data_IF_681971791636
#
_entry.id   IF_681971791636
#
_cell.length_a   1.000
_cell.length_b   1.000
_cell.length_c   1.000
_cell.angle_alpha   90.00
_cell.angle_beta   90.00
_cell.angle_gamma   90.00
#
_symmetry.space_group_name_H-M   'P 1'
#
loop_
_entity.id
_entity.type
_entity.pdbx_description
1 polymer ?
#
# COMPACT_ATOMS: atom_id res chain seq x y z
N UNK A 1 -13.72 -18.07 -17.14
CA UNK A 1 -12.52 -18.36 -16.34
C UNK A 1 -11.20 -16.92 -17.03
N UNK A 2 -11.31 -16.21 -17.56
CA UNK A 2 -10.51 -14.92 -18.54
C UNK A 2 -10.62 -13.97 -17.65
N UNK A 3 -11.66 -13.75 -16.85
CA UNK A 3 -11.74 -12.44 -16.24
C UNK A 3 -10.63 -12.21 -15.00
N UNK A 4 -10.31 -12.68 -14.53
CA UNK A 4 -9.92 -12.94 -13.07
C UNK A 4 -8.44 -12.48 -13.52
N UNK A 5 -7.81 -13.62 -14.50
CA UNK A 5 -6.30 -13.31 -14.56
C UNK A 5 -6.25 -11.61 -15.40
N UNK A 6 -6.44 -11.37 -15.63
CA UNK A 6 -6.76 -9.82 -16.56
C UNK A 6 -6.33 -8.62 -15.01
N UNK A 7 -7.68 -8.96 -14.41
CA UNK A 7 -7.69 -8.20 -13.47
C UNK A 7 -6.58 -8.05 -12.24
N UNK A 8 -5.83 -9.64 -11.94
CA UNK A 8 -4.76 -9.63 -11.30
C UNK A 8 -3.83 -8.86 -12.05
N UNK A 9 -3.40 -9.02 -13.23
CA UNK A 9 -2.44 -8.62 -13.84
C UNK A 9 -2.28 -7.21 -13.98
N UNK A 10 -3.70 -6.67 -13.99
CA UNK A 10 -3.74 -5.13 -13.85
C UNK A 10 -3.38 -3.97 -12.90
N UNK A 11 -3.66 -5.10 -11.50
CA UNK A 11 -3.35 -4.76 -10.41
C UNK A 11 -1.94 -4.80 -9.90
N UNK A 12 -1.65 -5.99 -10.67
CA UNK A 12 -0.51 -5.95 -10.01
C UNK A 12 0.69 -5.30 -10.96
N UNK A 13 0.80 -4.78 -12.10
CA UNK A 13 0.74 -3.43 -12.90
C UNK A 13 1.29 -2.26 -12.45
N UNK A 14 -0.19 -2.17 -12.27
CA UNK A 14 -0.85 -0.51 -11.41
C UNK A 14 0.10 -0.84 -9.80
N UNK A 15 0.26 -1.59 -9.39
CA UNK A 15 1.29 -1.56 -7.58
C UNK A 15 2.63 -1.40 -8.48
N UNK A 16 3.35 -2.50 -9.37
CA UNK A 16 4.83 -2.18 -10.30
C UNK A 16 4.80 -0.72 -10.22
N UNK A 17 3.96 -0.13 -10.93
CA UNK A 17 4.14 0.92 -11.30
C UNK A 17 4.23 2.45 -10.45
N UNK A 18 3.35 2.30 -9.52
CA UNK A 18 2.99 2.72 -8.47
C UNK A 18 4.58 2.59 -7.12
N UNK A 19 4.90 1.47 -7.26
CA UNK A 19 6.09 1.42 -6.67
C UNK A 19 7.10 1.38 -7.64
N UNK A 20 7.31 1.92 -8.44
CA UNK A 20 8.43 2.35 -9.27
C UNK A 20 8.57 4.38 -9.30
N UNK A 21 7.59 4.47 -9.14
CA UNK A 21 7.46 5.94 -9.36
C UNK A 21 8.06 6.38 -7.59
N UNK A 22 7.54 5.86 -6.61
CA UNK A 22 7.99 5.77 -5.17
C UNK A 22 9.49 5.29 -5.12
N UNK A 23 10.20 4.49 -5.29
CA UNK A 23 11.48 4.46 -5.57
C UNK A 23 12.47 5.58 -6.28
N UNK A 24 12.00 5.88 -7.54
CA UNK A 24 12.13 7.13 -8.39
C UNK A 24 12.52 8.29 -7.43
N UNK A 25 11.13 8.64 -6.85
CA UNK A 25 11.55 10.15 -5.71
C UNK A 25 11.91 9.35 -4.63
N UNK A 26 12.44 8.49 -4.15
CA UNK A 26 13.30 8.09 -2.60
C UNK A 26 14.69 8.34 -3.22
N UNK A 27 14.85 7.79 -4.66
CA UNK A 27 16.85 7.90 -5.11
C UNK A 27 16.71 9.53 -5.42
N UNK A 28 15.96 10.01 -5.77
CA UNK A 28 16.10 11.68 -5.48
C UNK A 28 16.06 12.29 -4.08
N UNK A 29 15.18 12.01 -3.37
CA UNK A 29 15.76 12.59 -1.85
C UNK A 29 16.77 11.91 -1.63
N UNK A 30 17.22 10.81 -2.03
CA UNK A 30 18.60 10.33 -1.08
C UNK A 30 20.12 11.01 -2.05
N UNK A 31 19.80 11.55 -3.25
CA UNK A 31 20.80 12.06 -3.73
C UNK A 31 20.87 13.37 -3.68
N UNK A 32 19.71 13.93 -3.44
CA UNK A 32 19.66 15.55 -2.77
C UNK A 32 20.34 15.77 -1.46
N UNK A 33 19.76 14.74 -0.91
CA UNK A 33 20.54 14.53 0.67
C UNK A 33 22.15 14.34 0.46
N UNK A 34 22.90 14.12 -0.14
CA UNK A 34 24.08 13.93 -0.69
C UNK A 34 24.62 14.97 -0.89
N UNK A 35 23.80 15.98 -2.00
CA UNK A 35 23.97 17.29 -2.03
C UNK A 35 23.52 18.09 -0.94
N UNK A 36 22.96 17.76 0.51
CA UNK A 36 22.98 18.82 1.16
C UNK A 36 21.70 19.53 1.32
N UNK A 37 20.80 19.05 -0.17
CA UNK A 37 19.57 19.60 -0.10
C UNK A 37 18.17 18.92 0.48
N UNK A 38 17.57 19.40 1.58
CA UNK A 38 16.28 19.04 1.53
C UNK A 38 15.23 18.81 0.38
N UNK A 39 14.55 17.13 0.35
CA UNK A 39 13.72 17.09 -0.67
C UNK A 39 12.96 16.81 -0.31
N UNK A 40 11.90 16.28 -0.57
CA UNK A 40 9.95 15.81 -0.13
C UNK A 40 10.29 14.97 -1.23
N UNK A 41 10.46 14.90 -2.57
CA UNK A 41 10.10 14.49 -3.09
C UNK A 41 8.68 12.61 -3.35
N UNK A 42 9.84 12.03 -1.92
CA UNK A 42 9.32 10.19 -1.71
C UNK A 42 8.00 11.02 -1.14
N UNK A 43 7.82 12.06 0.13
CA UNK A 43 7.05 12.03 1.10
C UNK A 43 5.61 12.81 0.00
N UNK A 44 6.19 13.42 -0.71
CA UNK A 44 4.67 13.79 -1.70
C UNK A 44 4.12 13.05 -2.26
N UNK A 45 4.65 12.14 -3.11
CA UNK A 45 4.48 10.81 -4.01
C UNK A 45 3.80 9.96 -3.35
N UNK A 46 4.07 9.55 -1.84
CA UNK A 46 3.66 9.33 -0.75
C UNK A 46 1.89 8.76 -0.73
N UNK A 47 2.22 10.16 -0.27
CA UNK A 47 1.07 10.50 0.21
C UNK A 47 -0.45 9.97 -0.49
N UNK A 48 -0.78 10.20 -2.05
CA UNK A 48 -1.55 9.66 -2.69
C UNK A 48 -1.73 8.02 -2.44
N UNK A 49 -1.09 7.27 -2.33
CA UNK A 49 -0.70 5.70 -2.44
C UNK A 49 -1.20 5.74 -1.05
N UNK A 50 -0.88 6.45 -0.16
CA UNK A 50 -1.99 6.04 1.30
C UNK A 50 -3.32 6.08 1.62
N UNK A 51 -3.24 7.43 0.79
CA UNK A 51 -5.14 7.76 0.78
C UNK A 51 -5.72 6.34 0.37
N UNK A 52 -5.24 5.97 -1.11
CA UNK A 52 -5.74 5.18 -1.65
C UNK A 52 -5.63 3.11 -0.92
N UNK A 53 -4.74 2.93 -1.02
CA UNK A 53 -4.22 2.55 0.48
C UNK A 53 -5.28 1.98 1.73
N UNK A 54 -5.39 3.22 2.56
CA UNK A 54 -6.38 3.54 3.46
C UNK A 54 -7.49 3.02 3.01
N UNK A 55 -8.11 3.55 1.89
CA UNK A 55 -9.72 3.47 1.49
C UNK A 55 -9.79 1.63 1.20
N UNK A 56 -9.28 1.45 0.41
CA UNK A 56 -9.32 0.05 0.11
C UNK A 56 -8.80 -0.97 0.93
N UNK A 57 -8.11 -0.40 2.31
CA UNK A 57 -7.91 -1.67 3.20
C UNK A 57 -8.56 -1.49 4.10
N UNK A 58 -9.11 -0.43 4.52
CA UNK A 58 -10.07 -0.60 5.12
C UNK A 58 -11.62 -1.27 4.61
N UNK A 59 -12.35 -0.69 3.15
CA UNK A 59 -13.01 -1.54 2.58
C UNK A 59 -13.05 -3.12 3.08
N UNK A 60 -11.65 -3.71 2.50
CA UNK A 60 -11.20 -5.34 2.32
C UNK A 60 -11.25 -5.79 3.63
N UNK A 61 -10.82 -4.96 4.47
CA UNK A 61 -11.05 -5.48 6.15
C UNK A 61 -12.31 -5.33 6.59
N UNK A 62 -13.19 -4.63 6.40
CA UNK A 62 -14.49 -4.84 6.82
C UNK A 62 -15.61 -5.90 5.83
N UNK A 63 -15.12 -5.91 4.79
CA UNK A 63 -15.87 -7.13 4.26
C UNK A 63 -15.55 -8.71 4.62
N UNK A 64 -13.73 -8.13 4.84
CA UNK A 64 -13.32 -9.87 5.27
C UNK A 64 -13.95 -10.40 6.60
N UNK A 65 -13.85 -9.39 7.67
CA UNK A 65 -14.48 -9.62 8.87
C UNK A 65 -16.18 -9.74 8.58
N UNK A 66 -16.95 -9.42 8.32
CA UNK A 66 -18.19 -9.56 8.11
C UNK A 66 -18.49 -10.91 7.06
N UNK A 67 -17.42 -11.39 6.49
CA UNK A 67 -17.73 -12.43 5.59
C UNK A 67 -17.14 -13.67 6.56
N UNK A 68 -16.16 -13.02 7.54
CA UNK A 68 -15.79 -14.37 8.51
C UNK A 68 -17.04 -14.55 10.01
N UNK A 69 -17.65 -13.33 10.33
CA UNK A 69 -18.60 -13.09 11.21
C UNK A 69 -19.63 -13.78 10.75
N UNK A 70 -20.15 -13.69 9.30
CA UNK A 70 -21.42 -14.48 8.97
C UNK A 70 -20.96 -16.12 8.99
N UNK A 71 -19.97 -16.09 8.28
CA UNK A 71 -19.29 -17.96 8.13
C UNK A 71 -19.29 -18.32 9.74
N UNK A 72 -19.59 -17.88 11.08
CA UNK A 72 -19.32 -18.47 11.89
C UNK A 72 -17.73 -18.78 12.65
N UNK A 73 -16.91 -17.81 11.99
CA UNK A 73 -15.35 -17.82 11.96
C UNK A 73 -14.52 -19.08 10.89
N UNK A 74 -15.75 -19.77 10.53
CA UNK A 74 -15.13 -20.81 9.40
C UNK A 74 -14.81 -20.87 8.31
N UNK A 75 -14.26 -19.23 7.83
CA UNK A 75 -14.05 -18.61 6.26
C UNK A 75 -12.76 -18.22 6.44
N UNK A 76 -12.13 -18.82 5.88
CA UNK A 76 -10.55 -18.86 5.43
C UNK A 76 -10.01 -17.92 4.71
N UNK A 77 -10.94 -18.01 3.67
CA UNK A 77 -11.15 -16.28 2.86
C UNK A 77 -11.40 -15.16 3.13
N UNK A 78 -12.46 -14.73 4.27
CA UNK A 78 -13.01 -13.55 4.94
C UNK A 78 -11.87 -13.28 5.83
N UNK A 79 -11.08 -14.53 6.39
CA UNK A 79 -9.95 -13.96 7.86
C UNK A 79 -8.56 -13.81 6.09
N UNK A 80 -8.27 -14.40 5.58
CA UNK A 80 -6.81 -13.87 4.71
C UNK A 80 -7.38 -12.52 4.42
N UNK A 81 -8.55 -12.20 3.63
CA UNK A 81 -8.72 -10.80 3.10
C UNK A 81 -8.58 -9.70 4.52
N UNK A 82 -9.19 -10.57 5.46
CA UNK A 82 -9.37 -8.96 6.65
C UNK A 82 -7.93 -8.71 6.87
N UNK A 83 -6.87 -9.75 6.72
CA UNK A 83 -5.63 -9.73 7.19
C UNK A 83 -5.22 -9.08 6.29
N UNK A 84 -5.59 -9.04 4.90
CA UNK A 84 -4.67 -8.77 3.58
C UNK A 84 -4.98 -7.19 3.71
N UNK A 85 -6.42 -7.09 3.94
CA UNK A 85 -6.91 -5.68 3.82
C UNK A 85 -5.99 -4.28 4.95
N UNK A 86 -5.77 -5.23 5.92
CA UNK A 86 -4.71 -5.05 7.43
C UNK A 86 -3.66 -4.44 7.02
N UNK A 87 -2.44 -5.22 6.62
CA UNK A 87 -1.58 -5.47 5.74
C UNK A 87 -1.18 -4.18 4.57
N UNK A 88 -2.12 -3.89 3.64
CA UNK A 88 -2.39 -3.24 2.70
C UNK A 88 -2.39 -1.52 3.16
N UNK A 89 -3.23 -1.44 4.33
CA UNK A 89 -3.04 -0.09 4.77
C UNK A 89 -2.26 0.23 6.03
N UNK A 90 -1.83 -0.77 6.71
CA UNK A 90 -0.49 -0.68 7.52
C UNK A 90 1.10 -0.18 6.81
N UNK A 91 0.81 -0.61 6.03
CA UNK A 91 2.12 -1.02 5.24
C UNK A 91 2.50 0.22 4.84
N UNK A 92 2.13 1.22 4.29
CA UNK A 92 2.61 2.24 3.78
C UNK A 92 2.93 3.56 4.99
N UNK A 93 2.04 3.04 6.02
CA UNK A 93 2.51 4.16 7.26
C UNK A 93 3.98 3.67 7.72
N UNK A 94 4.21 2.22 7.76
CA UNK A 94 5.31 1.85 8.50
C UNK A 94 6.70 2.19 7.63
N UNK A 95 6.43 1.91 5.91
CA UNK A 95 7.84 1.61 4.88
C UNK A 95 8.15 3.07 5.79
N UNK A 96 8.16 4.43 5.61
CA UNK A 96 8.82 5.38 5.17
C UNK A 96 10.05 5.59 6.47
N UNK A 97 9.06 5.16 7.27
CA UNK A 97 10.07 4.86 8.87
C UNK A 97 11.63 3.78 9.04
N UNK A 98 11.20 3.05 8.25
CA UNK A 98 11.93 1.99 7.94
C UNK A 98 13.12 2.55 6.39
N UNK A 99 12.86 3.07 5.79
CA UNK A 99 13.79 3.95 4.74
C UNK A 99 14.30 5.20 5.32
N UNK A 100 13.80 5.39 6.34
CA UNK A 100 15.05 6.62 7.26
C UNK A 100 14.46 7.77 6.68
N UNK A 101 13.11 8.16 5.63
CA UNK A 101 12.55 9.16 5.29
C UNK A 101 11.71 9.38 6.87
N UNK A 102 11.58 10.93 7.24
CA UNK A 102 11.11 11.19 8.11
C UNK A 102 9.68 12.12 7.67
N UNK A 103 8.90 11.45 6.90
CA UNK A 103 7.87 12.20 6.26
C UNK A 103 6.91 12.83 7.23
N UNK A 104 6.79 14.17 7.29
CA UNK A 104 5.55 14.81 8.13
C UNK A 104 4.46 14.47 7.61
N UNK A 105 3.54 13.38 7.81
CA UNK A 105 1.72 13.06 7.32
C UNK A 105 1.10 14.27 8.12
#
# INVERSE_FOLDING_TARGET
MSHSSFAVRLVGNLAAFAGFVLLVGWSIDYAAGWLGYPSHAFCTLLSPVIIVAYEIGVLMTCIGVIMWVVSFGKSESGLSLAIGGFLLFALPLVLPRYLGVACLL
#
